data_IF_343367451532
#
_entry.id   IF_343367451532
#
_cell.length_a   1.000
_cell.length_b   1.000
_cell.length_c   1.000
_cell.angle_alpha   90.00
_cell.angle_beta   90.00
_cell.angle_gamma   90.00
#
_symmetry.space_group_name_H-M   'P 1'
#
loop_
_entity.id
_entity.type
_entity.pdbx_description
1 polymer ?
#
# COMPACT_ATOMS: atom_id res chain seq x y z
N UNK A 1 -2.25 -12.31 -14.78
CA UNK A 1 -2.27 -10.91 -13.31
C UNK A 1 -2.31 -11.80 -12.50
N UNK A 2 -0.81 -11.79 -11.42
CA UNK A 2 -1.43 -13.08 -10.50
C UNK A 2 -1.64 -12.18 -9.08
N UNK A 3 -1.96 -12.60 -7.87
CA UNK A 3 -2.74 -11.98 -7.13
C UNK A 3 -2.04 -10.66 -6.21
N UNK A 4 -0.60 -11.34 -6.87
CA UNK A 4 0.60 -10.10 -6.36
C UNK A 4 0.48 -9.04 -6.84
N UNK A 5 0.92 -8.98 -8.24
CA UNK A 5 0.27 -8.03 -9.21
C UNK A 5 -0.65 -7.09 -8.88
N UNK A 6 -2.02 -8.14 -8.66
CA UNK A 6 -3.25 -7.01 -8.77
C UNK A 6 -3.00 -6.35 -7.05
N UNK A 7 -3.15 -6.87 -5.97
CA UNK A 7 -2.47 -6.04 -4.76
C UNK A 7 -1.44 -5.25 -4.94
N UNK A 8 -0.51 -5.28 -5.81
CA UNK A 8 0.59 -4.32 -5.92
C UNK A 8 -0.39 -2.96 -6.93
N UNK A 9 -0.76 -3.28 -7.10
CA UNK A 9 -1.40 -2.31 -8.41
C UNK A 9 -2.35 -1.28 -7.59
N UNK A 10 -3.82 -2.35 -6.51
CA UNK A 10 -4.24 -1.54 -5.63
C UNK A 10 -3.46 -0.64 -4.62
N UNK A 11 -2.61 -1.57 -3.96
CA UNK A 11 -1.53 -0.55 -3.49
C UNK A 11 -0.93 0.44 -4.05
N UNK A 12 -0.61 0.85 -5.29
CA UNK A 12 0.00 1.69 -5.80
C UNK A 12 -1.42 2.80 -6.01
N UNK A 13 -2.27 2.57 -6.30
CA UNK A 13 -3.14 3.47 -6.52
C UNK A 13 -4.32 3.83 -5.27
N UNK A 14 -4.21 3.14 -3.91
CA UNK A 14 -4.91 3.64 -2.94
C UNK A 14 -4.28 4.54 -1.98
N UNK A 15 -2.79 3.48 -1.90
CA UNK A 15 -2.32 3.67 -0.46
C UNK A 15 -0.55 4.14 -1.07
N UNK A 16 -0.05 4.82 -2.13
CA UNK A 16 0.98 5.50 -2.43
C UNK A 16 0.63 7.02 -2.65
N UNK A 17 1.46 7.91 -2.11
CA UNK A 17 1.50 9.18 -2.37
C UNK A 17 3.10 9.68 -2.36
N UNK A 18 3.76 10.60 -3.37
CA UNK A 18 4.77 11.04 -3.77
C UNK A 18 4.77 12.79 -2.78
N UNK A 19 5.39 12.82 -2.22
CA UNK A 19 6.19 14.15 -1.48
C UNK A 19 7.25 14.51 -0.32
N UNK A 20 7.29 16.05 0.02
CA UNK A 20 7.67 15.64 0.99
C UNK A 20 7.56 15.14 2.54
N UNK A 21 7.82 14.52 2.80
CA UNK A 21 7.37 13.74 4.06
C UNK A 21 8.22 13.48 5.04
N UNK A 22 7.96 14.09 6.83
CA UNK A 22 9.41 13.83 7.66
C UNK A 22 8.47 12.60 8.50
N UNK A 23 9.29 11.35 8.67
CA UNK A 23 9.24 10.25 9.61
C UNK A 23 9.21 10.85 11.21
N UNK A 24 8.76 9.94 11.83
CA UNK A 24 8.60 10.08 13.44
C UNK A 24 9.87 9.90 13.35
N UNK A 25 10.96 9.23 12.90
CA UNK A 25 12.46 9.28 13.45
C UNK A 25 13.08 10.45 13.08
N UNK A 26 12.12 11.72 12.40
CA UNK A 26 12.72 12.91 12.13
C UNK A 26 13.45 12.71 10.40
N UNK A 27 13.90 11.80 10.41
CA UNK A 27 14.24 11.54 8.63
C UNK A 27 13.48 12.39 7.44
N UNK A 28 13.56 12.10 6.28
CA UNK A 28 13.39 12.76 5.34
C UNK A 28 12.75 11.22 4.33
N UNK A 29 11.41 11.35 3.31
CA UNK A 29 10.69 10.20 3.07
C UNK A 29 10.38 11.19 1.29
N UNK A 30 10.51 10.94 0.46
CA UNK A 30 10.03 11.04 -1.12
C UNK A 30 9.05 10.76 -1.05
N UNK A 31 8.07 9.91 -0.68
CA UNK A 31 7.27 9.09 -0.61
C UNK A 31 6.49 8.64 1.06
N UNK A 32 5.04 8.16 0.84
CA UNK A 32 4.30 7.82 1.78
C UNK A 32 3.53 6.72 1.58
N UNK A 33 3.24 5.77 2.22
CA UNK A 33 2.58 4.26 1.98
C UNK A 33 1.59 4.26 2.99
N UNK A 34 0.58 3.80 3.18
CA UNK A 34 -0.43 3.53 3.76
C UNK A 34 -1.56 2.59 3.32
N UNK A 35 -0.85 1.21 4.00
CA UNK A 35 -1.48 0.13 3.34
C UNK A 35 -2.96 -0.16 4.51
N UNK A 36 -3.12 1.11 5.27
CA UNK A 36 -4.70 0.44 5.81
C UNK A 36 -5.38 0.36 4.69
N UNK A 37 -5.49 1.48 4.39
CA UNK A 37 -6.75 2.11 3.20
C UNK A 37 -6.58 0.57 2.13
N UNK A 38 -5.39 0.33 1.79
CA UNK A 38 -5.78 -1.29 1.07
C UNK A 38 -6.44 -2.25 1.32
N UNK A 39 -5.94 -2.65 2.83
CA UNK A 39 -6.58 -4.02 3.66
C UNK A 39 -8.11 -3.44 4.23
N UNK A 40 -8.05 -2.53 4.32
CA UNK A 40 -9.50 -2.06 4.25
C UNK A 40 -10.62 -2.23 3.25
N UNK A 41 -10.03 -2.45 1.64
CA UNK A 41 -10.71 -2.43 1.00
C UNK A 41 -11.34 -3.84 0.68
N UNK A 42 -12.43 -4.00 0.05
CA UNK A 42 -12.91 -4.96 -0.25
C UNK A 42 -11.73 -6.32 -1.14
N UNK A 43 -11.80 -5.82 -1.83
CA UNK A 43 -10.75 -6.90 -2.68
C UNK A 43 -9.14 -6.57 -2.21
N UNK A 44 -8.89 -5.49 -1.44
CA UNK A 44 -7.46 -5.13 -1.18
C UNK A 44 -7.32 -6.92 0.00
N UNK A 45 -8.15 -5.97 0.95
CA UNK A 45 -8.19 -7.29 2.10
C UNK A 45 -8.35 -8.72 1.74
N UNK A 46 -8.99 -9.15 0.80
CA UNK A 46 -9.04 -10.16 -0.07
C UNK A 46 -7.47 -10.77 -0.56
N UNK A 47 -7.24 -9.99 -1.41
CA UNK A 47 -5.86 -9.93 -2.30
C UNK A 47 -4.89 -10.43 -1.06
N UNK A 48 -5.12 -9.36 0.12
CA UNK A 48 -3.41 -9.68 0.97
C UNK A 48 -3.53 -10.95 2.10
N UNK A 49 -4.82 -11.47 2.03
CA UNK A 49 -4.74 -12.92 2.56
C UNK A 49 -4.64 -13.91 1.85
N UNK A 50 -4.74 -13.57 0.82
CA UNK A 50 -4.05 -14.99 -0.67
C UNK A 50 -2.13 -14.50 -0.89
N UNK A 51 -2.23 -13.35 -0.91
CA UNK A 51 -0.70 -13.40 -1.12
C UNK A 51 0.15 -13.54 -0.14
N UNK A 52 -0.03 -13.63 1.51
CA UNK A 52 0.44 -14.27 2.37
C UNK A 52 0.38 -15.57 3.27
N UNK A 53 -0.96 -16.02 2.94
CA UNK A 53 -0.99 -17.29 3.15
C UNK A 53 -1.53 -18.73 2.19
#
# INVERSE_FOLDING_TARGET
MNERDALLNLIATLSFRLGDFTLSSGAKSDYYIDCRITTLHAEGGRLTGLVLY
#
